data_IF_971634598010
#
_entry.id   IF_971634598010
#
_cell.length_a   1.000
_cell.length_b   1.000
_cell.length_c   1.000
_cell.angle_alpha   90.00
_cell.angle_beta   90.00
_cell.angle_gamma   90.00
#
_symmetry.space_group_name_H-M   'P 1'
#
loop_
_entity.id
_entity.type
_entity.pdbx_description
1 polymer ?
#
# COMPACT_ATOMS: atom_id res chain seq x y z
N UNK A 1 13.79 4.80 -12.42
CA UNK A 1 13.67 3.53 -11.59
C UNK A 1 12.75 4.17 -10.92
N UNK A 2 11.73 3.26 -10.42
CA UNK A 2 10.34 3.67 -9.38
C UNK A 2 10.61 2.71 -7.91
N UNK A 3 9.91 3.33 -7.01
CA UNK A 3 10.89 3.18 -5.69
C UNK A 3 8.67 3.09 -4.59
N UNK A 4 8.22 1.53 -4.47
CA UNK A 4 7.16 1.19 -3.60
C UNK A 4 7.67 1.30 -2.18
N UNK A 5 6.81 2.11 -1.52
CA UNK A 5 7.04 2.05 -0.39
C UNK A 5 5.30 1.53 0.31
N UNK A 6 5.72 1.01 1.62
CA UNK A 6 4.83 0.11 2.11
C UNK A 6 4.87 0.45 3.57
N UNK A 7 3.37 1.17 4.03
CA UNK A 7 3.31 1.44 5.75
C UNK A 7 2.00 0.37 5.94
N UNK A 8 2.55 -0.47 6.76
CA UNK A 8 1.76 -1.84 7.39
C UNK A 8 1.36 -1.30 8.67
N UNK A 9 0.22 -0.77 9.26
CA UNK A 9 -0.09 -0.51 10.22
C UNK A 9 -1.36 -1.69 10.77
N UNK A 10 -1.52 -1.68 12.23
CA UNK A 10 -2.76 -2.16 12.53
C UNK A 10 -3.56 -2.73 12.26
N UNK A 11 -4.73 -1.60 11.58
CA UNK A 11 -5.41 -1.28 11.02
C UNK A 11 -5.69 -1.02 9.51
N UNK A 12 -4.62 -0.76 8.44
CA UNK A 12 -4.31 -0.21 7.47
C UNK A 12 -3.48 -0.20 7.13
N UNK A 13 -2.77 -0.90 5.62
CA UNK A 13 -1.84 -0.69 4.59
C UNK A 13 -1.92 0.27 4.16
N UNK A 14 -0.69 1.41 3.77
CA UNK A 14 -0.50 2.65 2.42
C UNK A 14 0.37 2.15 1.78
N UNK A 15 0.19 2.24 0.80
CA UNK A 15 1.21 2.22 -0.78
C UNK A 15 1.50 3.52 -1.44
N UNK A 16 2.86 3.98 -1.67
CA UNK A 16 2.98 5.11 -2.34
C UNK A 16 4.05 4.58 -3.39
N UNK A 17 3.88 5.43 -4.83
CA UNK A 17 4.88 4.94 -5.97
C UNK A 17 5.40 6.32 -5.71
N UNK A 18 6.92 6.24 -5.88
CA UNK A 18 7.61 7.63 -6.26
C UNK A 18 8.91 6.95 -7.07
N UNK A 19 8.66 8.44 -7.70
CA UNK A 19 10.19 7.82 -8.92
C UNK A 19 11.32 8.66 -8.55
N UNK A 20 12.52 9.31 -9.19
CA UNK A 20 14.06 9.60 -8.97
C UNK A 20 14.06 10.87 -8.21
N UNK A 21 12.91 11.87 -8.73
CA UNK A 21 12.92 13.07 -8.16
C UNK A 21 11.91 13.16 -7.30
N UNK A 22 11.71 11.64 -6.35
CA UNK A 22 10.82 11.79 -4.79
C UNK A 22 9.30 12.74 -4.92
N UNK A 23 8.63 12.39 -6.23
CA UNK A 23 7.41 12.76 -6.52
C UNK A 23 6.53 11.78 -6.59
N UNK A 24 5.67 11.53 -5.64
CA UNK A 24 4.66 10.78 -6.27
C UNK A 24 3.92 10.57 -6.93
N UNK A 25 4.15 9.26 -8.07
CA UNK A 25 2.72 8.95 -8.94
C UNK A 25 1.74 8.21 -8.80
N UNK A 26 1.76 7.90 -7.81
CA UNK A 26 0.46 7.29 -7.27
C UNK A 26 0.55 6.44 -5.67
N UNK A 27 -0.82 6.40 -5.00
CA UNK A 27 -0.86 6.35 -3.35
C UNK A 27 -2.21 5.40 -2.94
N UNK A 28 -2.19 4.52 -1.89
CA UNK A 28 -3.55 4.38 -1.96
C UNK A 28 -3.69 3.34 -0.33
N UNK A 29 -4.96 3.64 0.35
CA UNK A 29 -4.82 3.37 1.17
C UNK A 29 -5.85 2.13 1.57
N UNK A 30 -5.52 1.22 1.78
CA UNK A 30 -6.50 -0.20 2.16
C UNK A 30 -6.78 -0.73 3.37
N UNK A 31 -8.06 -1.22 3.65
CA UNK A 31 -8.69 -1.61 4.98
C UNK A 31 -9.58 -1.72 5.08
N UNK A 32 -10.27 -2.12 6.31
CA UNK A 32 -9.59 -2.68 7.72
C UNK A 32 -9.36 -3.83 7.76
N UNK A 33 -7.83 -3.89 7.95
CA UNK A 33 -7.46 -5.28 8.70
C UNK A 33 -7.97 -5.03 9.89
N UNK A 34 -8.80 -5.30 10.17
CA UNK A 34 -10.12 -5.38 11.37
C UNK A 34 -9.43 -6.47 12.75
N UNK A 35 -8.78 -5.79 13.67
CA UNK A 35 -8.05 -6.77 14.56
C UNK A 35 -7.13 -7.53 14.79
N UNK A 36 -7.46 -8.19 13.00
CA UNK A 36 -6.72 -9.80 13.46
C UNK A 36 -5.64 -9.56 12.99
N UNK A 37 -4.60 -10.20 13.31
CA UNK A 37 -3.35 -10.36 13.00
C UNK A 37 -2.78 -11.69 12.02
N UNK A 38 -3.88 -11.94 11.44
CA UNK A 38 -4.59 -13.20 10.30
C UNK A 38 -3.32 -12.67 8.76
N UNK A 39 -2.13 -13.33 8.53
CA UNK A 39 -1.78 -13.09 7.74
C UNK A 39 -2.40 -13.15 5.99
N UNK A 40 -2.91 -14.06 5.93
CA UNK A 40 -3.79 -13.74 4.78
C UNK A 40 -5.02 -12.59 4.47
N UNK A 41 -5.44 -11.29 5.85
CA UNK A 41 -5.60 -10.32 5.61
C UNK A 41 -4.76 -9.23 4.98
N UNK A 42 -3.40 -9.56 6.16
CA UNK A 42 -2.07 -8.72 5.85
C UNK A 42 -2.02 -8.63 4.31
N UNK A 43 -1.85 -10.23 3.97
CA UNK A 43 -1.41 -9.98 2.26
C UNK A 43 -2.43 -9.47 1.60
N UNK A 44 -3.43 -9.73 1.81
CA UNK A 44 -4.99 -8.91 0.41
C UNK A 44 -4.69 -7.64 1.02
N UNK A 45 -4.45 -7.20 2.38
CA UNK A 45 -4.76 -5.60 2.74
C UNK A 45 -3.27 -4.96 1.83
N UNK A 46 -2.10 -5.56 1.80
CA UNK A 46 -0.80 -5.28 0.92
C UNK A 46 -1.34 -5.11 -0.54
N UNK A 47 -1.57 -6.19 -1.02
CA UNK A 47 -2.03 -6.44 -2.39
C UNK A 47 -2.63 -5.34 -3.22
N UNK A 48 -4.07 -5.15 -1.73
CA UNK A 48 -5.08 -4.02 -2.59
C UNK A 48 -4.27 -2.87 -2.54
N UNK A 49 -3.44 -2.54 -1.79
CA UNK A 49 -2.74 -1.13 -1.97
C UNK A 49 -2.11 -0.89 -3.06
N UNK A 50 -1.06 -2.19 -2.88
CA UNK A 50 -0.03 -1.91 -4.44
C UNK A 50 -0.76 -1.64 -5.70
N UNK A 51 -1.64 -2.48 -5.33
CA UNK A 51 -2.46 -2.76 -7.13
C UNK A 51 -3.60 -1.29 -7.07
N UNK A 52 -3.73 -0.50 -6.33
CA UNK A 52 -4.35 0.37 -6.68
C UNK A 52 -3.62 1.72 -6.77
N UNK A 53 -2.45 1.97 -6.02
CA UNK A 53 -1.90 2.71 -6.09
C UNK A 53 -0.71 2.59 -7.55
N UNK A 54 -0.36 1.37 -8.35
CA UNK A 54 0.21 1.33 -9.16
C UNK A 54 -1.13 2.04 -10.37
N UNK A 55 -2.41 1.70 -10.19
CA UNK A 55 -2.94 2.21 -11.03
C UNK A 55 -3.80 3.23 -10.77
N UNK A 56 -3.35 4.49 -9.96
CA UNK A 56 -3.34 5.60 -10.11
C UNK A 56 -2.29 6.34 -11.04
N UNK A 57 -0.98 5.34 -10.76
CA UNK A 57 0.31 5.85 -11.57
C UNK A 57 0.68 5.99 -12.71
#
# INVERSE_FOLDING_TARGET
MRLLALDTGKTKTFAVLIDEELRVLGSSVTGPGDVSLDPSLILSNIRGAIDAALKEA
#
